data_IF_253948687109
#
_entry.id   IF_253948687109
#
_cell.length_a   1.000
_cell.length_b   1.000
_cell.length_c   1.000
_cell.angle_alpha   90.00
_cell.angle_beta   90.00
_cell.angle_gamma   90.00
#
_symmetry.space_group_name_H-M   'P 1'
#
loop_
_entity.id
_entity.type
_entity.pdbx_description
1 polymer ?
#
# COMPACT_ATOMS: atom_id res chain seq x y z
N UNK A 1 -7.59 10.20 17.52
CA UNK A 1 -6.43 10.44 17.43
C UNK A 1 -5.76 9.97 16.18
N UNK A 2 -6.02 10.77 14.78
CA UNK A 2 -5.86 9.73 13.29
C UNK A 2 -4.16 10.51 13.84
N UNK A 3 -3.04 9.17 13.37
CA UNK A 3 -1.92 9.46 12.71
C UNK A 3 -2.45 10.88 11.48
N UNK A 4 -1.72 11.40 11.38
CA UNK A 4 -1.77 12.98 10.12
C UNK A 4 -0.94 11.98 9.16
N UNK A 5 -1.61 10.76 8.24
CA UNK A 5 -1.25 9.89 7.02
C UNK A 5 -1.19 11.21 6.05
N UNK A 6 0.10 11.38 5.99
CA UNK A 6 0.81 12.28 5.03
C UNK A 6 0.65 12.04 3.63
N UNK A 7 0.28 12.62 2.65
CA UNK A 7 0.07 12.19 1.00
C UNK A 7 0.27 13.93 0.67
N UNK A 8 0.88 13.34 -0.49
CA UNK A 8 1.67 14.54 -1.41
C UNK A 8 0.67 14.31 -2.79
N UNK A 9 0.57 15.15 -3.28
CA UNK A 9 0.39 15.03 -4.99
C UNK A 9 1.10 16.43 -5.58
N UNK A 10 2.33 15.47 -6.46
CA UNK A 10 2.96 16.38 -7.63
C UNK A 10 2.53 15.75 -9.01
N UNK A 11 2.98 16.82 -9.99
CA UNK A 11 2.49 16.82 -10.97
C UNK A 11 3.83 17.06 -11.99
N UNK A 12 3.97 16.18 -12.85
CA UNK A 12 4.81 16.48 -13.83
C UNK A 12 4.43 16.64 -15.26
N UNK A 13 5.38 17.08 -16.37
CA UNK A 13 5.21 17.21 -17.82
C UNK A 13 4.20 15.88 -18.31
N UNK A 14 4.62 14.52 -17.80
CA UNK A 14 4.14 12.98 -18.47
C UNK A 14 3.55 12.12 -17.22
N UNK A 15 3.05 12.77 -16.32
CA UNK A 15 2.24 11.72 -14.97
C UNK A 15 2.13 12.67 -14.02
N UNK A 16 1.14 12.55 -13.00
CA UNK A 16 0.71 13.04 -11.83
C UNK A 16 1.59 11.91 -10.93
N UNK A 17 1.35 12.25 -10.37
CA UNK A 17 2.44 11.23 -8.96
C UNK A 17 1.82 11.44 -7.72
N UNK A 18 1.30 10.48 -6.99
CA UNK A 18 0.75 10.58 -5.62
C UNK A 18 1.06 9.95 -4.60
N UNK A 19 1.88 10.13 -3.06
CA UNK A 19 2.79 9.58 -2.17
C UNK A 19 1.56 9.36 -0.70
N UNK A 20 1.78 8.62 -0.50
CA UNK A 20 1.00 8.41 0.72
C UNK A 20 1.58 7.61 1.64
N UNK A 21 1.40 7.91 2.98
CA UNK A 21 2.42 7.43 4.20
C UNK A 21 1.29 6.56 4.78
N UNK A 22 0.88 5.03 4.27
CA UNK A 22 0.59 4.39 5.03
C UNK A 22 0.67 2.98 5.78
N UNK A 23 1.77 3.78 6.87
CA UNK A 23 2.47 3.04 7.31
C UNK A 23 1.56 1.77 9.11
N UNK A 24 1.90 0.79 9.09
CA UNK A 24 0.77 -0.17 9.33
C UNK A 24 -0.36 -1.19 8.07
N UNK A 25 -0.48 -0.54 7.29
CA UNK A 25 -1.19 -1.34 6.26
C UNK A 25 -0.30 -2.14 5.22
N UNK A 26 -0.70 -2.95 5.16
CA UNK A 26 -0.02 -4.28 3.97
C UNK A 26 -0.59 -3.93 2.86
N UNK A 27 0.04 -4.18 1.96
CA UNK A 27 -0.74 -4.15 0.27
C UNK A 27 -1.80 -4.80 0.09
N UNK A 28 -2.48 -6.10 0.79
CA UNK A 28 -3.76 -6.46 1.21
C UNK A 28 -5.02 -5.54 1.73
N UNK A 29 -4.16 -4.90 2.96
CA UNK A 29 -5.10 -3.50 3.49
C UNK A 29 -5.69 -2.56 2.16
N UNK A 30 -4.65 -2.36 1.39
CA UNK A 30 -4.90 -1.05 0.41
C UNK A 30 -5.98 -2.03 -1.02
N UNK A 31 -7.01 -0.84 -1.31
CA UNK A 31 -7.72 -0.89 -2.19
C UNK A 31 -7.61 0.57 -2.80
N UNK A 32 -7.64 0.00 -4.34
CA UNK A 32 -6.97 1.37 -5.21
C UNK A 32 -8.52 1.22 -6.24
N UNK A 33 -9.33 1.94 -6.51
CA UNK A 33 -10.37 2.19 -7.60
C UNK A 33 -10.14 3.64 -8.52
N UNK A 34 -10.81 3.35 -9.37
CA UNK A 34 -10.74 4.31 -10.58
C UNK A 34 -12.37 4.09 -10.94
N UNK A 35 -13.10 5.44 -10.94
CA UNK A 35 -14.32 5.62 -11.35
C UNK A 35 -14.69 6.25 -12.37
N UNK A 36 -14.71 5.85 -13.96
CA UNK A 36 -14.46 6.53 -14.97
C UNK A 36 -15.61 7.55 -15.24
N UNK A 37 -16.53 7.52 -15.40
CA UNK A 37 -17.50 8.25 -15.38
C UNK A 37 -16.95 9.79 -14.92
N UNK A 38 -16.72 9.44 -13.23
CA UNK A 38 -16.61 10.89 -12.71
C UNK A 38 -15.08 11.27 -12.62
N UNK A 39 -13.84 10.56 -13.35
CA UNK A 39 -12.52 10.55 -13.14
C UNK A 39 -12.02 10.74 -12.04
N UNK A 40 -12.44 9.79 -11.03
CA UNK A 40 -12.29 9.67 -9.49
C UNK A 40 -11.10 8.58 -9.20
N UNK A 41 -10.40 8.81 -8.83
CA UNK A 41 -9.14 7.61 -8.31
C UNK A 41 -9.60 7.93 -6.61
N UNK A 42 -10.12 6.64 -5.90
CA UNK A 42 -10.57 6.12 -4.60
C UNK A 42 -8.83 5.23 -4.12
N UNK A 43 -8.59 5.73 -2.91
CA UNK A 43 -7.78 5.26 -2.29
C UNK A 43 -8.11 4.80 -0.83
N UNK A 44 -8.40 3.80 -0.62
CA UNK A 44 -8.92 3.40 0.48
C UNK A 44 -8.22 1.99 1.08
N UNK A 45 -7.52 2.25 2.67
CA UNK A 45 -6.84 1.19 3.19
C UNK A 45 -7.60 1.21 4.39
N UNK A 46 -7.84 -0.56 4.80
CA UNK A 46 -8.65 -0.99 6.29
C UNK A 46 -7.73 -1.93 6.21
N UNK A 47 -7.45 -1.47 7.67
CA UNK A 47 -6.90 -2.66 8.84
C UNK A 47 -7.72 -2.75 9.99
N UNK A 48 -8.31 -4.07 10.35
CA UNK A 48 -9.20 -4.19 11.81
C UNK A 48 -7.95 -4.98 12.11
N UNK A 49 -8.32 -4.90 13.79
CA UNK A 49 -7.73 -5.33 14.90
C UNK A 49 -8.03 -6.95 14.78
N UNK A 50 -6.59 -7.87 14.74
CA UNK A 50 -6.29 -8.96 15.12
C UNK A 50 -6.70 -9.10 16.03
N UNK A 51 -7.09 -10.48 16.24
CA UNK A 51 -7.17 -11.59 17.84
C UNK A 51 -6.07 -11.43 18.40
N UNK A 52 -4.60 -11.69 17.84
CA UNK A 52 -3.70 -11.90 18.36
C UNK A 52 -3.57 -10.74 19.17
N UNK A 53 -3.78 -9.20 18.69
CA UNK A 53 -3.61 -8.01 19.53
C UNK A 53 -4.55 -7.53 19.98
N UNK A 54 -5.74 -8.60 20.41
CA UNK A 54 -6.65 -8.39 21.52
C UNK A 54 -6.26 -8.33 22.88
N UNK A 55 -6.71 -7.63 24.17
CA UNK A 55 -6.10 -7.82 25.06
C UNK A 55 -6.34 -9.33 25.77
N UNK A 56 -4.73 -9.84 25.45
CA UNK A 56 -4.53 -11.39 26.50
C UNK A 56 -4.71 -11.00 27.79
N UNK A 57 -5.49 -11.73 28.62
CA UNK A 57 -5.96 -12.05 30.28
C UNK A 57 -4.29 -12.08 30.69
N UNK A 58 -4.25 -11.17 31.77
CA UNK A 58 -2.73 -10.85 32.46
C UNK A 58 -1.92 -9.95 31.68
N UNK A 59 -2.10 -9.47 30.05
CA UNK A 59 -1.35 -8.01 30.06
C UNK A 59 -1.86 -6.51 30.48
N UNK A 60 -0.83 -5.98 30.61
CA UNK A 60 -1.27 -4.55 31.23
C UNK A 60 -0.66 -3.68 30.17
N UNK A 61 -1.13 -2.99 29.32
CA UNK A 61 -0.64 -1.71 28.43
C UNK A 61 -0.49 -0.85 29.27
N UNK A 62 0.71 -0.19 29.58
CA UNK A 62 1.36 1.26 30.07
C UNK A 62 1.48 2.10 29.49
N UNK A 63 1.12 1.78 27.88
CA UNK A 63 0.84 3.00 26.99
C UNK A 63 0.78 2.50 25.66
N UNK A 64 -0.29 2.90 24.89
CA UNK A 64 -0.65 2.64 23.50
C UNK A 64 -1.06 3.76 22.57
N UNK A 65 -0.12 4.40 22.18
CA UNK A 65 -0.28 5.22 21.30
C UNK A 65 -0.93 5.09 19.80
N UNK A 66 -0.81 4.21 19.10
CA UNK A 66 -1.43 3.64 18.10
C UNK A 66 -2.69 2.92 18.38
N UNK A 67 -3.66 2.85 17.65
CA UNK A 67 -5.00 1.94 17.60
C UNK A 67 -4.20 0.75 16.75
N UNK A 68 -4.97 -0.55 16.84
CA UNK A 68 -5.26 -1.45 15.99
C UNK A 68 -5.83 -1.49 15.03
N UNK A 69 -6.69 -0.86 14.66
CA UNK A 69 -8.11 -0.94 13.80
C UNK A 69 -8.02 0.62 13.16
N UNK A 70 -7.30 0.45 12.37
CA UNK A 70 -7.14 1.80 11.43
C UNK A 70 -8.07 2.10 10.02
N UNK A 71 -8.69 2.94 9.68
CA UNK A 71 -8.85 3.14 8.28
C UNK A 71 -8.69 4.31 7.63
N UNK A 72 -8.17 4.36 6.39
CA UNK A 72 -8.18 5.75 5.62
C UNK A 72 -8.49 5.69 4.44
N UNK A 73 -8.92 7.09 4.06
CA UNK A 73 -10.34 7.23 2.47
C UNK A 73 -9.72 8.33 2.04
N UNK A 74 -9.57 8.32 0.98
CA UNK A 74 -8.91 9.54 -0.01
C UNK A 74 -9.84 9.35 -1.21
N UNK A 75 -10.24 10.41 -2.01
CA UNK A 75 -10.77 10.52 -3.46
C UNK A 75 -9.93 11.79 -4.24
N UNK A 76 -9.31 11.58 -5.33
CA UNK A 76 -8.80 12.56 -6.86
C UNK A 76 -9.62 12.80 -7.57
N UNK A 77 -10.31 13.79 -7.69
CA UNK A 77 -10.55 14.26 -9.36
C UNK A 77 -9.41 14.23 -10.16
N UNK A 78 -9.13 13.45 -11.12
CA UNK A 78 -8.13 13.28 -12.04
C UNK A 78 -8.30 14.56 -12.78
N UNK A 79 -7.10 15.56 -13.62
CA UNK A 79 -7.62 16.35 -14.46
C UNK A 79 -7.99 15.38 -16.11
N UNK A 80 -8.41 16.16 -17.01
CA UNK A 80 -8.81 15.41 -18.53
C UNK A 80 -7.88 15.01 -18.60
N UNK A 81 -6.64 15.39 -18.92
CA UNK A 81 -5.75 14.93 -19.87
C UNK A 81 -4.94 13.76 -19.00
N UNK A 82 -5.35 12.98 -18.06
CA UNK A 82 -4.84 11.69 -17.19
C UNK A 82 -4.70 10.90 -18.20
N UNK A 83 -4.10 9.87 -18.80
CA UNK A 83 -4.27 8.46 -19.26
C UNK A 83 -4.57 7.19 -17.85
N UNK A 84 -6.15 7.03 -18.20
CA UNK A 84 -6.84 6.36 -17.13
C UNK A 84 -6.26 4.99 -16.93
N UNK A 85 -5.93 4.20 -18.15
CA UNK A 85 -5.50 3.04 -18.10
C UNK A 85 -4.13 2.33 -18.01
N UNK A 86 -3.83 3.68 -17.69
CA UNK A 86 -1.93 3.73 -17.73
C UNK A 86 -1.53 3.70 -16.20
N UNK A 87 -2.65 3.88 -15.55
CA UNK A 87 -2.43 3.85 -14.05
C UNK A 87 -1.80 2.57 -13.33
N UNK A 88 -0.50 2.77 -12.75
CA UNK A 88 0.54 2.37 -11.44
C UNK A 88 0.23 2.14 -10.42
N UNK A 89 0.75 1.19 -9.59
CA UNK A 89 0.73 1.61 -8.10
C UNK A 89 1.88 0.54 -7.77
N UNK A 90 2.49 0.91 -6.71
CA UNK A 90 3.53 0.34 -5.92
C UNK A 90 3.63 0.72 -4.38
N UNK A 91 3.74 -0.15 -3.80
CA UNK A 91 4.15 0.48 -1.89
C UNK A 91 5.12 -0.55 -1.90
N UNK A 92 6.44 0.11 -1.06
CA UNK A 92 7.57 0.02 -0.04
C UNK A 92 7.55 0.52 0.95
N UNK A 93 7.64 -0.06 1.87
CA UNK A 93 8.39 0.72 3.18
C UNK A 93 7.21 1.00 3.92
N UNK A 94 5.84 0.67 3.58
CA UNK A 94 4.64 1.59 4.05
C UNK A 94 4.51 2.83 3.34
N UNK A 95 5.12 3.19 2.19
CA UNK A 95 4.84 4.14 1.54
C UNK A 95 4.57 3.58 -0.09
N UNK A 96 2.84 3.73 -0.23
CA UNK A 96 2.47 3.95 -1.32
C UNK A 96 2.25 5.10 -2.07
N UNK A 97 2.97 4.78 -3.54
CA UNK A 97 3.29 5.15 -4.75
C UNK A 97 2.10 5.31 -5.63
N UNK A 98 1.12 6.18 -6.25
CA UNK A 98 0.43 5.69 -7.48
C UNK A 98 0.35 7.06 -8.54
N UNK A 99 1.07 6.34 -9.88
CA UNK A 99 1.62 7.09 -10.89
C UNK A 99 0.33 6.94 -11.62
N UNK A 100 0.06 8.23 -12.22
CA UNK A 100 -1.49 8.23 -13.11
C UNK A 100 -0.35 9.40 -14.89
N UNK A 101 -0.20 8.23 -16.01
CA UNK A 101 0.31 9.19 -16.51
C UNK A 101 -0.43 10.04 -17.43
N UNK A 102 0.44 11.09 -17.93
CA UNK A 102 -1.04 11.76 -18.72
C UNK A 102 -1.08 11.40 -20.47
N UNK A 103 -2.26 11.59 -20.84
CA UNK A 103 -1.95 11.12 -22.95
C UNK A 103 -1.41 12.82 -23.28
N UNK A 104 -0.30 11.58 -23.79
CA UNK A 104 0.02 12.41 -25.00
C UNK A 104 -0.78 12.98 -25.99
N UNK A 105 -1.18 14.14 -26.76
CA UNK A 105 -1.73 14.55 -27.73
C UNK A 105 -1.13 14.59 -28.88
N UNK A 106 -0.96 13.25 -29.53
CA UNK A 106 -0.60 13.25 -30.61
C UNK A 106 -1.92 12.81 -31.56
N UNK A 107 -2.88 13.59 -32.60
CA UNK A 107 -3.83 13.41 -32.99
C UNK A 107 -4.84 11.93 -33.32
N UNK A 108 -5.36 11.06 -32.59
CA UNK A 108 -5.83 10.04 -33.44
C UNK A 108 -6.85 9.24 -32.31
N UNK A 109 -8.40 9.52 -32.54
CA UNK A 109 -8.99 8.63 -32.23
C UNK A 109 -9.80 7.87 -31.12
N UNK A 110 -10.76 8.95 -30.67
CA UNK A 110 -11.39 8.79 -29.00
C UNK A 110 -12.93 8.03 -28.86
N UNK A 111 -13.55 6.83 -29.95
CA UNK A 111 -14.74 6.69 -29.84
C UNK A 111 -14.93 5.44 -29.31
N UNK A 112 -14.08 4.53 -28.66
CA UNK A 112 -14.26 3.15 -28.43
C UNK A 112 -14.14 2.87 -27.00
N UNK A 113 -13.25 3.67 -26.03
CA UNK A 113 -12.71 3.33 -25.21
C UNK A 113 -13.64 2.82 -23.53
N UNK A 114 -14.92 4.18 -23.73
CA UNK A 114 -15.94 3.99 -22.80
C UNK A 114 -16.39 3.03 -21.87
N UNK A 115 -16.79 2.27 -22.99
CA UNK A 115 -17.75 1.53 -22.23
C UNK A 115 -16.91 -0.16 -21.64
N UNK A 116 -15.93 -0.24 -21.70
CA UNK A 116 -15.17 -1.06 -20.99
C UNK A 116 -14.39 -0.57 -19.33
N UNK A 117 -14.38 0.55 -19.06
CA UNK A 117 -14.20 1.16 -18.07
C UNK A 117 -15.17 1.42 -16.55
N UNK A 118 -16.25 0.64 -16.49
CA UNK A 118 -16.86 0.92 -15.73
C UNK A 118 -16.74 0.77 -13.83
N UNK A 119 -15.58 0.27 -13.86
CA UNK A 119 -14.97 0.00 -12.39
C UNK A 119 -13.89 -0.63 -12.86
N UNK A 120 -12.23 0.28 -12.69
CA UNK A 120 -11.31 -0.61 -12.57
C UNK A 120 -10.58 -0.99 -11.35
N UNK A 121 -9.87 -2.13 -10.58
CA UNK A 121 -9.24 -2.01 -9.28
C UNK A 121 -7.60 -1.67 -9.91
N UNK A 122 -7.17 -1.09 -9.64
CA UNK A 122 -5.36 -1.23 -9.78
C UNK A 122 -4.63 -1.71 -8.81
N UNK A 123 -3.94 -3.02 -9.37
CA UNK A 123 -3.28 -3.92 -8.65
C UNK A 123 -1.57 -3.39 -7.98
N UNK A 124 -1.27 -3.31 -6.87
CA UNK A 124 -0.19 -2.88 -6.65
C UNK A 124 1.06 -3.79 -6.74
N UNK A 125 1.88 -3.08 -7.51
CA UNK A 125 3.35 -4.24 -8.19
C UNK A 125 3.65 -4.35 -6.67
N UNK A 126 4.52 -5.31 -6.53
CA UNK A 126 5.68 -5.60 -5.62
C UNK A 126 7.28 -5.19 -6.21
N UNK A 127 7.59 -3.97 -4.93
CA UNK A 127 8.73 -3.76 -4.98
C UNK A 127 9.61 -4.84 -4.46
N UNK A 128 11.01 -5.35 -5.67
CA UNK A 128 11.62 -6.39 -4.96
C UNK A 128 12.55 -5.99 -3.70
N UNK A 129 12.04 -6.16 -2.75
CA UNK A 129 12.91 -6.95 -1.43
C UNK A 129 13.85 -6.58 -1.84
N UNK A 130 15.27 -5.37 -1.59
CA UNK A 130 16.50 -6.41 -1.73
C UNK A 130 17.00 -6.34 -0.57
N UNK A 131 16.94 -7.62 0.24
CA UNK A 131 17.51 -8.35 1.15
C UNK A 131 18.73 -8.21 1.09
N UNK A 132 19.92 -6.89 1.39
CA UNK A 132 21.74 -6.63 0.83
C UNK A 132 22.06 -7.96 2.03
N UNK A 133 22.45 -9.01 1.16
CA UNK A 133 22.71 -10.38 1.88
C UNK A 133 24.00 -9.77 2.92
N UNK A 134 24.02 -9.73 4.13
CA UNK A 134 25.39 -9.74 4.61
C UNK A 134 25.72 -11.07 4.56
N UNK A 135 27.62 -10.92 3.82
CA UNK A 135 27.79 -12.66 3.50
C UNK A 135 28.73 -13.43 4.55
N UNK A 136 28.70 -14.36 4.49
CA UNK A 136 28.95 -15.56 5.59
C UNK A 136 30.20 -15.84 6.13
N UNK A 137 29.97 -16.01 7.36
CA UNK A 137 31.73 -16.26 8.19
C UNK A 137 31.09 -18.16 9.06
N UNK A 138 31.15 -19.07 7.88
CA UNK A 138 31.39 -20.07 9.24
C UNK A 138 31.88 -20.91 10.12
N UNK A 139 31.76 -21.50 11.09
CA UNK A 139 32.38 -22.48 11.64
C UNK A 139 31.53 -23.39 12.36
N UNK A 140 31.74 -24.58 12.07
CA UNK A 140 30.90 -26.12 12.06
C UNK A 140 30.57 -25.91 13.68
N UNK A 141 29.38 -26.85 13.77
CA UNK A 141 28.69 -27.41 15.03
C UNK A 141 27.73 -28.11 15.04
N UNK A 142 27.98 -29.25 14.86
CA UNK A 142 27.01 -30.66 15.15
C UNK A 142 26.31 -30.79 16.36
N UNK A 143 24.81 -30.82 16.25
CA UNK A 143 24.17 -31.76 16.78
C UNK A 143 23.44 -31.43 18.30
N UNK A 144 22.36 -30.91 18.07
CA UNK A 144 21.84 -31.43 19.25
C UNK A 144 20.48 -31.11 19.63
N UNK A 145 19.09 -31.52 19.49
CA UNK A 145 18.14 -31.38 20.11
C UNK A 145 18.02 -32.03 21.56
N UNK A 146 17.71 -31.71 22.18
CA UNK A 146 17.68 -32.84 23.50
C UNK A 146 17.00 -31.62 24.30
N UNK A 147 15.50 -32.08 25.06
CA UNK A 147 14.69 -31.13 25.89
C UNK A 147 15.13 -31.97 27.30
N UNK A 148 15.44 -31.67 28.23
CA UNK A 148 15.23 -32.24 29.64
C UNK A 148 14.69 -31.13 30.80
N UNK A 149 13.70 -31.53 31.18
CA UNK A 149 13.48 -30.57 32.66
C UNK A 149 14.50 -31.20 34.18
N UNK A 150 14.70 -30.56 34.57
CA UNK A 150 15.06 -30.81 36.03
C UNK A 150 14.54 -30.03 36.91
N UNK A 151 13.77 -29.64 38.22
CA UNK A 151 13.73 -29.08 39.09
C UNK A 151 14.73 -29.53 40.38
N UNK A 152 14.86 -28.86 41.52
CA UNK A 152 14.19 -29.00 42.22
C UNK A 152 12.88 -28.63 43.16
#
# INVERSE_FOLDING_TARGET
>A
MSTVDEWNWKETPECHIFKFHLRGFSKTDVKIELQADSRVLCINATREMREEEEEMEGQIWHCRERPSDRSFSRQFRLPPNAEMDGITASMKDGVLVVSVPKEYNDVGDESKKMEKIKKRSVEIKAGKDNQQGRGKGGREGLRSCFVCFKKP
#
